data_IF_642112942339
#
_entry.id   IF_642112942339
#
_cell.length_a   1.000
_cell.length_b   1.000
_cell.length_c   1.000
_cell.angle_alpha   90.00
_cell.angle_beta   90.00
_cell.angle_gamma   90.00
#
_symmetry.space_group_name_H-M   'P 1'
#
loop_
_entity.id
_entity.type
_entity.pdbx_description
1 polymer ?
#
# COMPACT_ATOMS: atom_id res chain seq x y z
N UNK A 1 -14.44 6.52 -23.21
CA UNK A 1 -15.05 5.77 -22.51
C UNK A 1 -16.47 5.64 -22.59
N UNK A 2 -17.13 4.35 -23.07
CA UNK A 2 -18.28 3.59 -22.94
C UNK A 2 -18.56 3.80 -21.36
N UNK A 3 -20.17 4.12 -20.80
CA UNK A 3 -20.24 4.52 -19.89
C UNK A 3 -21.23 3.22 -19.61
N UNK A 4 -21.38 2.34 -18.68
CA UNK A 4 -21.88 1.02 -17.76
C UNK A 4 -23.09 1.01 -18.20
N UNK A 5 -23.64 0.09 -18.62
CA UNK A 5 -25.04 0.12 -19.57
C UNK A 5 -26.76 -0.20 -18.12
N UNK A 6 -27.31 0.81 -18.65
CA UNK A 6 -28.37 0.54 -17.51
C UNK A 6 -28.97 -0.39 -16.55
N UNK A 7 -28.80 -1.83 -17.32
CA UNK A 7 -29.48 -2.53 -16.64
C UNK A 7 -27.96 -3.09 -15.79
N UNK A 8 -26.94 -3.11 -16.01
CA UNK A 8 -25.51 -3.15 -15.10
C UNK A 8 -25.82 -2.37 -14.06
N UNK A 9 -26.01 -0.81 -14.33
CA UNK A 9 -26.01 0.01 -13.09
C UNK A 9 -27.42 -0.63 -12.12
N UNK A 10 -28.47 -0.30 -12.53
CA UNK A 10 -29.81 -0.86 -12.30
C UNK A 10 -29.44 -2.27 -11.15
N UNK A 11 -28.61 -3.22 -11.58
CA UNK A 11 -28.61 -4.09 -10.98
C UNK A 11 -27.33 -4.16 -9.41
N UNK A 12 -26.05 -3.13 -10.12
CA UNK A 12 -25.42 -2.92 -8.92
C UNK A 12 -25.68 -1.83 -7.90
N UNK A 13 -26.63 -0.85 -8.33
CA UNK A 13 -27.45 -0.42 -7.42
C UNK A 13 -28.44 -0.79 -6.59
N UNK A 14 -29.00 -1.92 -6.85
CA UNK A 14 -29.90 -2.65 -6.08
C UNK A 14 -29.23 -3.62 -5.30
N UNK A 15 -28.07 -3.63 -5.09
CA UNK A 15 -26.72 -4.89 -4.62
C UNK A 15 -26.14 -4.08 -3.51
N UNK A 16 -25.90 -2.73 -4.01
CA UNK A 16 -24.94 -1.66 -3.26
C UNK A 16 -25.46 -0.29 -3.41
N UNK A 17 -25.57 -0.46 -1.98
CA UNK A 17 -26.45 1.32 -1.66
C UNK A 17 -25.08 2.26 -1.91
N UNK A 18 -26.04 3.33 -2.56
CA UNK A 18 -24.40 4.15 -2.62
C UNK A 18 -23.41 4.63 -4.31
N UNK A 19 -24.53 4.39 -4.70
CA UNK A 19 -23.53 4.09 -5.94
C UNK A 19 -24.79 5.13 -6.82
N UNK A 20 -24.24 5.90 -7.93
CA UNK A 20 -25.13 6.55 -8.78
C UNK A 20 -24.97 6.06 -10.27
N UNK A 21 -25.89 6.58 -10.86
CA UNK A 21 -25.96 6.29 -12.34
C UNK A 21 -24.47 6.21 -13.03
N UNK A 22 -23.74 6.42 -12.72
CA UNK A 22 -22.31 6.56 -13.00
C UNK A 22 -20.96 5.47 -12.81
N UNK A 23 -22.20 4.58 -11.30
CA UNK A 23 -21.08 3.76 -10.76
C UNK A 23 -20.10 4.89 -9.50
N UNK A 24 -20.34 6.17 -9.69
CA UNK A 24 -19.50 6.53 -8.98
C UNK A 24 -20.05 6.58 -7.09
N UNK A 25 -19.13 6.48 -6.42
CA UNK A 25 -19.84 6.43 -4.83
C UNK A 25 -19.80 7.70 -4.53
N UNK A 26 -21.28 8.15 -3.66
CA UNK A 26 -21.87 8.71 -3.21
C UNK A 26 -21.13 9.17 -1.90
N UNK A 27 -21.23 10.17 -1.25
CA UNK A 27 -20.60 10.78 -0.40
C UNK A 27 -21.00 10.01 1.14
N UNK A 28 -20.61 10.64 2.24
CA UNK A 28 -21.16 9.42 3.18
C UNK A 28 -21.40 7.92 3.22
N UNK A 29 -22.16 7.40 2.37
CA UNK A 29 -22.57 5.82 1.31
C UNK A 29 -21.25 4.91 2.54
N UNK A 30 -21.75 3.54 2.23
CA UNK A 30 -20.86 2.30 3.04
C UNK A 30 -19.71 2.54 1.91
N UNK A 31 -19.72 2.26 0.85
CA UNK A 31 -18.82 1.87 -0.35
C UNK A 31 -17.69 3.02 -0.31
N UNK A 32 -18.38 4.66 -0.35
CA UNK A 32 -17.08 5.72 -0.07
C UNK A 32 -16.74 5.32 1.35
N UNK A 33 -17.40 5.35 2.29
CA UNK A 33 -16.20 5.04 3.11
C UNK A 33 -15.09 4.38 3.59
N UNK A 34 -15.62 2.90 2.84
CA UNK A 34 -14.67 2.11 2.62
C UNK A 34 -13.52 2.25 1.93
N UNK A 35 -14.10 3.33 0.42
CA UNK A 35 -12.85 3.66 -0.41
C UNK A 35 -11.98 4.52 0.13
N UNK A 36 -12.22 5.89 0.69
CA UNK A 36 -11.83 6.43 1.39
C UNK A 36 -10.67 6.14 2.38
N UNK A 37 -11.08 5.47 3.62
CA UNK A 37 -10.35 4.23 4.36
C UNK A 37 -9.02 3.65 3.84
N UNK A 38 -9.50 2.67 2.83
CA UNK A 38 -7.96 2.20 2.13
C UNK A 38 -7.38 2.98 1.82
N UNK A 39 -7.75 4.40 0.70
CA UNK A 39 -7.19 5.29 0.25
C UNK A 39 -6.11 6.14 1.49
N UNK A 40 -7.07 6.54 2.65
CA UNK A 40 -5.97 7.02 3.89
C UNK A 40 -5.01 6.03 4.20
N UNK A 41 -5.39 4.68 4.21
CA UNK A 41 -4.33 3.98 4.16
C UNK A 41 -2.93 3.60 3.91
N UNK A 42 -3.45 4.09 1.97
CA UNK A 42 -1.94 3.81 1.60
C UNK A 42 -1.64 5.18 1.31
N UNK A 43 -2.11 6.31 1.96
CA UNK A 43 -1.45 7.98 2.06
C UNK A 43 -0.22 7.54 3.41
N UNK A 44 -0.83 6.67 4.29
CA UNK A 44 -0.47 5.90 5.70
C UNK A 44 1.01 5.28 5.09
N UNK A 45 0.77 4.72 4.08
CA UNK A 45 2.15 3.65 3.74
C UNK A 45 3.05 4.47 2.76
N UNK A 46 2.43 4.95 1.99
CA UNK A 46 3.69 6.03 1.23
C UNK A 46 4.28 7.04 1.94
N UNK A 47 3.92 7.73 3.23
CA UNK A 47 4.48 8.12 4.05
C UNK A 47 5.88 7.90 4.86
N UNK A 48 5.08 6.18 5.40
CA UNK A 48 6.57 5.92 6.32
C UNK A 48 7.23 5.18 5.49
N UNK A 49 6.90 4.74 4.39
CA UNK A 49 8.65 4.40 3.26
C UNK A 49 9.23 5.67 2.77
N UNK A 50 8.57 6.73 2.94
CA UNK A 50 9.11 7.80 2.55
C UNK A 50 10.00 8.53 3.64
N UNK A 51 9.63 8.22 4.90
CA UNK A 51 10.56 8.16 6.47
C UNK A 51 11.65 7.66 5.95
N UNK A 52 11.07 6.13 5.88
CA UNK A 52 12.21 5.17 5.88
C UNK A 52 13.33 5.34 4.95
N UNK A 53 12.78 5.43 3.39
CA UNK A 53 13.54 5.75 3.00
C UNK A 53 14.94 6.77 2.38
N UNK A 54 14.02 8.03 3.21
CA UNK A 54 14.84 9.45 3.62
C UNK A 54 16.11 9.21 4.89
N UNK A 55 15.79 8.67 5.70
CA UNK A 55 16.22 7.93 6.82
C UNK A 55 17.38 7.36 6.30
N UNK A 56 17.10 6.31 5.35
CA UNK A 56 17.75 5.32 5.06
C UNK A 56 19.14 5.69 3.80
N UNK A 57 18.65 6.68 3.04
CA UNK A 57 19.62 7.23 2.58
C UNK A 57 20.65 8.19 2.89
N UNK A 58 20.33 8.70 4.51
CA UNK A 58 21.62 9.35 5.38
C UNK A 58 22.10 8.74 6.15
N UNK A 59 21.84 7.63 6.30
CA UNK A 59 23.04 6.71 7.17
C UNK A 59 23.42 4.97 6.35
N UNK A 60 23.08 5.20 5.10
CA UNK A 60 23.64 4.27 3.87
C UNK A 60 25.11 4.22 4.04
N UNK A 61 25.89 3.27 4.02
CA UNK A 61 27.81 3.10 3.51
C UNK A 61 27.60 3.82 2.56
N UNK A 62 28.63 4.81 2.14
CA UNK A 62 29.04 4.81 1.11
C UNK A 62 30.16 4.42 0.82
N UNK A 63 30.98 3.81 -0.87
CA UNK A 63 31.98 3.39 -0.81
C UNK A 63 33.19 5.51 -0.69
N UNK A 64 34.28 4.60 -0.02
CA UNK A 64 34.92 3.55 0.19
C UNK A 64 34.37 4.01 1.77
N UNK A 65 34.67 2.70 1.72
CA UNK A 65 33.59 2.11 3.49
C UNK A 65 34.62 2.29 4.53
N UNK A 66 33.69 3.25 5.31
CA UNK A 66 34.44 3.68 7.03
C UNK A 66 34.86 2.18 7.66
N UNK A 67 36.30 1.78 7.79
CA UNK A 67 36.78 0.68 8.37
C UNK A 67 36.76 0.51 10.22
N UNK A 68 36.27 1.94 10.69
CA UNK A 68 36.17 2.45 12.26
C UNK A 68 34.73 1.93 13.04
N UNK A 69 33.57 2.13 11.31
CA UNK A 69 32.30 1.98 11.54
C UNK A 69 32.12 0.77 10.44
N UNK A 70 32.34 -0.98 10.99
CA UNK A 70 31.98 -1.28 9.75
C UNK A 70 29.99 -1.62 9.48
N UNK A 71 29.52 -2.04 8.55
CA UNK A 71 28.80 -2.79 8.29
C UNK A 71 28.31 -3.49 9.58
N UNK A 72 27.29 -3.91 9.81
CA UNK A 72 26.51 -4.56 10.89
C UNK A 72 25.73 -5.55 10.36
N UNK A 73 25.50 -6.55 10.70
CA UNK A 73 24.88 -8.26 10.34
C UNK A 73 25.47 -8.59 9.10
N UNK A 74 24.49 -9.47 8.10
CA UNK A 74 25.07 -9.68 6.83
C UNK A 74 25.24 -8.65 5.79
N UNK A 75 25.58 -7.67 6.43
CA UNK A 75 26.00 -6.19 5.61
C UNK A 75 24.65 -5.52 4.51
N UNK A 76 23.91 -6.40 3.72
CA UNK A 76 23.00 -5.82 3.28
C UNK A 76 21.30 -5.99 3.72
N UNK A 77 20.68 -4.89 3.85
CA UNK A 77 19.27 -4.68 4.17
C UNK A 77 18.90 -3.69 2.92
N UNK A 78 17.30 -4.53 2.56
CA UNK A 78 16.86 -4.00 1.11
C UNK A 78 17.97 -3.01 0.07
N UNK A 79 19.01 -4.47 -0.19
CA UNK A 79 20.12 -3.84 -1.02
C UNK A 79 21.21 -2.83 -0.26
N UNK A 80 21.11 -2.02 0.78
CA UNK A 80 21.68 -1.22 0.99
C UNK A 80 22.94 -2.07 2.20
N UNK A 81 24.34 -1.43 2.61
CA UNK A 81 24.86 -1.15 3.42
C UNK A 81 25.02 -0.27 4.64
N UNK A 82 24.59 -0.97 6.27
CA UNK A 82 24.23 0.26 7.05
C UNK A 82 25.22 -0.10 8.26
N UNK A 83 25.43 0.40 9.25
CA UNK A 83 26.12 0.52 10.29
C UNK A 83 25.35 0.12 11.49
N UNK A 84 25.68 -0.55 12.57
CA UNK A 84 25.07 -1.01 13.76
C UNK A 84 24.31 -0.02 14.76
N UNK A 85 24.63 1.26 14.19
CA UNK A 85 23.84 2.67 14.48
C UNK A 85 22.66 2.61 13.61
N UNK A 86 22.72 2.68 12.68
CA UNK A 86 21.90 3.12 11.68
C UNK A 86 21.08 1.62 11.38
N UNK A 87 21.32 0.52 12.04
CA UNK A 87 20.84 -0.27 11.96
C UNK A 87 19.14 -0.35 13.28
N UNK A 88 19.67 0.37 14.01
CA UNK A 88 19.37 0.80 15.63
C UNK A 88 17.65 1.40 14.91
N UNK A 89 18.74 2.58 14.37
CA UNK A 89 17.39 3.75 13.51
C UNK A 89 16.64 3.17 13.26
N UNK A 90 17.10 2.08 11.75
CA UNK A 90 16.17 1.96 10.76
C UNK A 90 14.86 0.83 11.10
N UNK A 91 15.16 -0.25 12.18
CA UNK A 91 14.73 -0.97 12.78
C UNK A 91 12.99 -0.82 12.84
N UNK A 92 12.85 0.26 13.72
CA UNK A 92 11.55 0.59 13.89
C UNK A 92 10.86 1.24 12.98
N UNK A 93 11.60 1.87 12.03
CA UNK A 93 10.82 2.65 10.76
C UNK A 93 10.31 1.75 10.06
N UNK A 94 11.07 0.39 9.64
CA UNK A 94 10.72 -0.95 9.00
C UNK A 94 9.82 -1.44 9.59
N UNK A 95 9.49 -1.51 10.84
CA UNK A 95 8.47 -2.07 11.40
C UNK A 95 6.97 -0.97 11.23
N UNK A 96 7.27 0.29 11.34
CA UNK A 96 6.38 1.56 10.88
C UNK A 96 5.96 0.82 9.66
N UNK A 97 6.75 0.69 8.59
CA UNK A 97 6.56 0.43 7.40
C UNK A 97 5.39 -1.10 7.04
N UNK A 98 5.88 -2.11 7.57
CA UNK A 98 4.89 -3.56 7.76
C UNK A 98 4.15 -3.21 8.26
N UNK A 99 3.64 -2.87 9.27
CA UNK A 99 2.41 -2.53 10.14
C UNK A 99 1.79 -1.20 8.94
N UNK A 100 2.32 -0.30 8.78
CA UNK A 100 1.00 0.08 7.68
C UNK A 100 0.48 -0.69 6.36
N UNK A 101 1.41 -1.44 5.65
CA UNK A 101 1.29 -1.66 4.38
C UNK A 101 0.59 -3.25 4.63
N UNK A 102 0.62 -3.67 6.05
CA UNK A 102 -0.33 -4.38 6.38
C UNK A 102 -1.62 -4.40 6.75
N UNK A 103 -2.18 -3.59 6.94
CA UNK A 103 -2.99 -2.72 7.40
C UNK A 103 -3.59 -2.01 6.18
N UNK A 104 -3.09 -1.82 5.26
CA UNK A 104 -3.36 -0.91 4.10
C UNK A 104 -3.94 -2.51 3.37
N UNK A 105 -3.17 -3.30 2.71
CA UNK A 105 -3.75 -4.21 2.75
C UNK A 105 -4.86 -5.30 3.02
N UNK A 106 -5.13 -4.72 4.22
CA UNK A 106 -6.56 -5.76 4.90
C UNK A 106 -7.25 -4.99 4.27
N UNK A 107 -7.27 -3.52 4.23
CA UNK A 107 -8.57 -2.45 4.01
C UNK A 107 -8.74 -2.81 2.59
N UNK A 108 -7.91 -3.19 1.80
CA UNK A 108 -7.84 -3.16 0.25
C UNK A 108 -8.86 -4.43 -0.54
N UNK A 109 -8.36 -5.43 0.35
CA UNK A 109 -8.62 -6.61 -0.02
C UNK A 109 -10.29 -6.69 -0.02
N UNK A 110 -10.54 -6.49 1.39
CA UNK A 110 -11.78 -6.14 2.09
C UNK A 110 -12.47 -5.20 1.16
N UNK A 111 -12.20 -4.63 0.59
CA UNK A 111 -12.76 -3.29 -0.68
C UNK A 111 -13.08 -4.37 -1.85
N UNK A 112 -12.00 -4.68 -2.43
CA UNK A 112 -11.98 -5.28 -3.50
C UNK A 112 -12.91 -6.78 -3.46
N UNK A 113 -12.99 -7.35 -2.64
CA UNK A 113 -13.75 -8.64 -2.05
C UNK A 113 -15.41 -8.60 -2.12
N UNK A 114 -15.70 -7.10 -1.60
CA UNK A 114 -16.56 -6.86 -1.46
C UNK A 114 -17.13 -6.17 -2.48
N UNK A 115 -16.64 -5.27 -3.16
CA UNK A 115 -16.95 -4.71 -4.59
C UNK A 115 -16.44 -4.97 -5.67
N UNK A 116 -16.43 -6.19 -5.93
CA UNK A 116 -15.96 -6.84 -6.96
C UNK A 116 -16.74 -6.49 -8.27
N UNK A 117 -17.49 -6.58 -8.08
CA UNK A 117 -18.36 -6.65 -9.23
C UNK A 117 -18.76 -5.11 -9.53
N UNK A 118 -19.00 -4.20 -8.50
CA UNK A 118 -18.72 -2.69 -8.64
C UNK A 118 -17.33 -2.20 -9.32
N UNK A 119 -16.40 -2.54 -9.50
CA UNK A 119 -14.71 -2.46 -9.98
C UNK A 119 -15.53 -2.70 -11.33
N UNK A 120 -15.21 -4.31 -11.79
CA UNK A 120 -15.02 -4.64 -12.67
C UNK A 120 -16.80 -4.22 -13.48
N UNK A 121 -17.40 -3.77 -12.98
CA UNK A 121 -18.84 -2.82 -14.06
C UNK A 121 -18.63 -1.50 -14.22
N UNK A 122 -17.47 -1.08 -13.66
CA UNK A 122 -17.28 0.47 -13.70
C UNK A 122 -15.96 0.82 -14.83
N UNK A 123 -14.96 0.02 -15.06
CA UNK A 123 -13.66 -0.56 -15.60
C UNK A 123 -13.01 -1.65 -15.55
N UNK A 124 -12.99 -2.78 -16.08
CA UNK A 124 -12.27 -3.74 -15.65
C UNK A 124 -10.66 -3.64 -15.29
N UNK A 125 -10.01 -2.21 -16.45
CA UNK A 125 -9.01 -2.03 -15.52
C UNK A 125 -8.70 -1.28 -14.03
N UNK A 126 -9.65 -1.19 -13.68
CA UNK A 126 -9.76 -0.54 -12.31
C UNK A 126 -9.36 -1.75 -11.15
N UNK A 127 -9.98 -2.63 -11.52
CA UNK A 127 -9.72 -3.97 -10.48
C UNK A 127 -8.94 -4.40 -10.75
N UNK A 128 -8.10 -4.24 -12.37
CA UNK A 128 -6.46 -4.85 -12.22
C UNK A 128 -5.38 -3.78 -11.42
N UNK A 129 -5.69 -2.76 -11.42
CA UNK A 129 -4.68 -1.91 -10.84
C UNK A 129 -4.94 -1.83 -9.56
N UNK A 130 -6.29 -2.32 -8.49
CA UNK A 130 -6.53 -2.45 -7.34
C UNK A 130 -5.50 -3.96 -6.48
N UNK A 131 -5.82 -5.12 -7.84
CA UNK A 131 -4.70 -6.29 -7.24
C UNK A 131 -3.60 -6.33 -7.88
N UNK A 132 -2.59 -5.16 -8.77
CA UNK A 132 -1.71 -5.02 -8.26
C UNK A 132 -1.35 -3.94 -7.16
N UNK A 133 -1.89 -3.13 -6.56
CA UNK A 133 -1.16 -2.32 -5.37
C UNK A 133 -1.10 -3.22 -4.45
N UNK A 134 -2.15 -3.96 -4.32
CA UNK A 134 -1.93 -5.19 -3.09
C UNK A 134 -1.16 -5.53 -3.07
N UNK A 135 -0.50 -6.23 -4.39
CA UNK A 135 0.61 -7.81 -4.56
C UNK A 135 1.72 -6.63 -4.23
N UNK A 136 2.18 -5.29 -4.45
CA UNK A 136 3.15 -4.29 -3.97
C UNK A 136 3.38 -3.73 -2.80
N UNK A 137 2.04 -3.73 -1.89
CA UNK A 137 1.95 -3.29 -0.78
C UNK A 137 2.82 -4.72 0.02
N UNK A 138 2.19 -5.91 -0.37
CA UNK A 138 2.37 -6.98 0.16
C UNK A 138 4.36 -7.32 -0.11
N UNK A 139 4.80 -7.17 -0.97
CA UNK A 139 6.34 -7.22 -1.83
C UNK A 139 7.00 -6.54 -0.92
N UNK A 140 6.77 -5.10 0.01
CA UNK A 140 7.06 -3.95 0.46
C UNK A 140 7.18 -4.78 2.22
N UNK A 141 6.24 -5.64 2.56
CA UNK A 141 6.32 -5.76 4.00
C UNK A 141 7.13 -6.85 3.82
N UNK A 142 7.24 -7.87 2.90
CA UNK A 142 8.27 -8.74 2.78
C UNK A 142 9.79 -8.08 2.64
N UNK A 143 9.91 -7.59 2.18
CA UNK A 143 11.52 -6.51 1.70
C UNK A 143 11.44 -6.08 3.72
N UNK A 144 10.58 -5.25 3.63
CA UNK A 144 11.03 -4.78 5.19
C UNK A 144 10.61 -6.08 6.23
N UNK A 145 10.27 -7.08 6.31
CA UNK A 145 10.37 -7.91 7.24
C UNK A 145 11.63 -8.31 7.36
N UNK A 146 12.64 -8.21 6.53
CA UNK A 146 14.25 -8.63 6.52
C UNK A 146 14.89 -7.66 7.43
N UNK A 147 14.15 -6.58 8.31
CA UNK A 147 14.61 -6.00 9.36
C UNK A 147 14.09 -6.31 10.63
N UNK A 148 13.67 -7.55 10.83
CA UNK A 148 13.35 -7.94 11.98
C UNK A 148 14.79 -9.20 12.31
#
# INVERSE_FOLDING_TARGET
>A
MAAPSPEVVAALQRQFSGLNDQLNYLEGSTIYKKNKAYKEAHEVVKSANTNYNTTAKELMQKKPYNPDDPAYGKGLKGGQMFTKSGHRVLGPLAGTVIVASQFHVDRRTSFNTTYQAVLEGKVPEEYTGHVKQVKDAQKSTENFGRWK
#
